data_IF_679368216921
#
_entry.id   IF_679368216921
#
_cell.length_a   1.000
_cell.length_b   1.000
_cell.length_c   1.000
_cell.angle_alpha   90.00
_cell.angle_beta   90.00
_cell.angle_gamma   90.00
#
_symmetry.space_group_name_H-M   'P 1'
#
loop_
_entity.id
_entity.type
_entity.pdbx_description
1 polymer ?
#
# COMPACT_ATOMS: atom_id res chain seq x y z
N UNK A 1 -14.43 43.88 15.72
CA UNK A 1 -14.60 42.83 17.06
C UNK A 1 -14.64 41.08 16.65
N UNK A 2 -15.70 40.67 16.04
CA UNK A 2 -16.35 39.36 15.60
C UNK A 2 -15.52 38.65 15.02
N UNK A 3 -14.74 39.24 13.78
CA UNK A 3 -13.70 38.24 12.92
C UNK A 3 -12.67 38.16 13.46
N UNK A 4 -12.26 38.89 14.33
CA UNK A 4 -10.88 38.38 15.33
C UNK A 4 -11.07 36.86 16.27
N UNK A 5 -12.26 37.23 16.83
CA UNK A 5 -12.97 36.26 17.74
C UNK A 5 -13.37 34.69 16.86
N UNK A 6 -13.41 34.96 15.85
CA UNK A 6 -13.49 33.89 15.17
C UNK A 6 -11.82 33.15 14.54
N UNK A 7 -11.21 34.15 14.62
CA UNK A 7 -9.58 33.55 14.06
C UNK A 7 -9.48 32.82 14.84
N UNK A 8 -9.75 33.37 16.69
CA UNK A 8 -8.89 32.78 17.35
C UNK A 8 -9.38 31.55 18.12
N UNK A 9 -10.62 30.99 17.58
CA UNK A 9 -11.58 30.16 17.62
C UNK A 9 -11.27 29.09 16.72
N UNK A 10 -10.50 29.79 15.46
CA UNK A 10 -10.11 28.34 14.49
C UNK A 10 -9.30 27.90 14.99
N UNK A 11 -7.87 29.15 15.04
CA UNK A 11 -6.51 28.63 15.19
C UNK A 11 -6.70 27.82 16.49
N UNK A 12 -7.13 28.23 17.48
CA UNK A 12 -7.27 27.06 18.67
C UNK A 12 -8.12 25.74 18.37
N UNK A 13 -8.91 25.50 17.62
CA UNK A 13 -9.83 24.40 17.05
C UNK A 13 -8.69 23.59 16.84
N UNK A 14 -8.13 23.79 15.39
CA UNK A 14 -6.94 23.47 14.48
C UNK A 14 -5.98 22.82 15.65
N UNK A 15 -5.23 23.53 16.27
CA UNK A 15 -4.03 23.10 17.10
C UNK A 15 -4.68 22.21 17.86
N UNK A 16 -5.61 22.03 18.76
CA UNK A 16 -6.40 20.88 19.19
C UNK A 16 -6.31 19.82 18.44
N UNK A 17 -6.91 19.88 17.32
CA UNK A 17 -6.98 18.34 16.78
C UNK A 17 -5.64 18.27 15.46
N UNK A 18 -4.97 18.87 15.58
CA UNK A 18 -3.46 18.63 15.62
C UNK A 18 -2.93 17.97 16.61
N UNK A 19 -2.57 18.67 17.92
CA UNK A 19 -2.73 17.52 19.02
C UNK A 19 -2.84 16.49 19.24
N UNK A 20 -4.00 16.26 19.18
CA UNK A 20 -4.95 14.90 19.38
C UNK A 20 -4.58 14.07 18.09
N UNK A 21 -4.31 14.60 16.97
CA UNK A 21 -3.95 13.73 15.53
C UNK A 21 -2.07 13.28 16.00
N UNK A 22 -1.44 13.66 16.60
CA UNK A 22 -0.12 13.81 16.80
C UNK A 22 0.06 12.56 17.76
N UNK A 23 -1.37 12.70 19.22
CA UNK A 23 -1.07 12.07 19.79
C UNK A 23 -1.34 10.63 19.86
N UNK A 24 -2.28 10.56 19.03
CA UNK A 24 -2.82 9.60 18.34
C UNK A 24 -1.56 8.52 17.29
N UNK A 25 -1.50 9.02 16.44
CA UNK A 25 -0.37 8.52 16.24
C UNK A 25 0.68 8.27 17.09
N UNK A 26 1.55 8.74 17.81
CA UNK A 26 1.64 8.32 19.02
C UNK A 26 1.78 7.15 19.88
N UNK A 27 0.70 6.95 20.05
CA UNK A 27 -0.39 5.79 20.49
C UNK A 27 -0.04 4.76 19.53
N UNK A 28 -0.39 4.78 18.44
CA UNK A 28 -0.49 3.71 17.30
C UNK A 28 1.33 3.42 16.75
N UNK A 29 2.38 3.97 16.91
CA UNK A 29 3.78 3.84 16.88
C UNK A 29 3.86 3.10 18.36
N UNK A 30 3.64 3.31 19.46
CA UNK A 30 3.96 2.43 20.47
C UNK A 30 3.15 1.11 20.77
N UNK A 31 1.97 0.61 20.35
CA UNK A 31 1.59 -0.38 19.96
C UNK A 31 1.84 -1.66 19.09
N UNK A 32 2.27 -0.68 17.82
CA UNK A 32 3.03 -1.34 16.82
C UNK A 32 4.63 -1.86 17.32
N UNK A 33 5.38 -1.45 18.01
CA UNK A 33 6.60 -1.90 18.85
C UNK A 33 6.22 -2.54 19.57
N UNK A 34 5.36 -2.48 20.61
CA UNK A 34 5.28 -3.75 21.48
C UNK A 34 5.39 -5.25 20.58
N UNK A 35 3.51 -4.84 19.35
CA UNK A 35 3.64 -6.11 18.71
C UNK A 35 4.88 -6.72 17.98
N UNK A 36 5.83 -6.20 17.28
CA UNK A 36 6.89 -6.42 17.22
C UNK A 36 8.25 -6.85 18.36
N UNK A 37 7.91 -6.69 19.37
CA UNK A 37 8.73 -7.32 20.17
C UNK A 37 7.77 -8.31 20.68
N UNK A 38 6.85 -8.80 20.52
CA UNK A 38 6.16 -10.10 20.97
C UNK A 38 6.41 -10.68 19.85
N UNK A 39 6.25 -10.42 18.49
CA UNK A 39 6.48 -11.11 17.73
C UNK A 39 7.44 -11.68 17.59
N UNK A 40 8.60 -11.31 17.62
CA UNK A 40 10.15 -11.62 17.82
C UNK A 40 10.37 -12.82 18.85
N UNK A 41 9.97 -12.40 19.91
CA UNK A 41 9.94 -13.44 21.03
C UNK A 41 9.03 -14.61 20.82
N UNK A 42 8.35 -14.80 20.21
CA UNK A 42 7.35 -15.66 19.50
C UNK A 42 8.07 -16.54 18.81
N UNK A 43 8.38 -15.54 17.31
CA UNK A 43 9.71 -16.06 16.81
C UNK A 43 11.12 -16.75 17.41
N UNK A 44 11.43 -16.37 18.29
CA UNK A 44 12.58 -17.26 19.18
C UNK A 44 12.20 -18.50 19.99
N UNK A 45 11.06 -18.10 20.35
CA UNK A 45 10.31 -19.30 20.83
C UNK A 45 10.31 -20.54 20.40
N UNK A 46 9.70 -20.83 18.91
CA UNK A 46 9.47 -21.47 18.11
C UNK A 46 10.79 -21.95 17.56
N UNK A 47 11.57 -20.90 17.41
CA UNK A 47 13.11 -21.23 16.91
C UNK A 47 13.49 -20.68 15.21
N UNK A 48 12.60 -19.90 14.96
CA UNK A 48 12.56 -18.86 14.24
C UNK A 48 13.40 -18.08 13.82
N UNK A 49 14.43 -17.80 14.53
CA UNK A 49 15.03 -16.38 14.91
C UNK A 49 16.03 -16.42 14.08
N UNK A 50 16.31 -16.83 13.28
CA UNK A 50 17.41 -17.02 11.62
C UNK A 50 15.99 -16.72 10.69
N UNK A 51 15.10 -16.51 10.86
CA UNK A 51 14.02 -16.12 9.67
C UNK A 51 14.66 -14.48 9.42
N UNK A 52 14.26 -14.46 8.09
CA UNK A 52 14.58 -13.34 6.90
C UNK A 52 13.18 -12.51 7.17
N UNK A 53 13.05 -11.12 7.73
CA UNK A 53 12.08 -10.16 8.12
C UNK A 53 11.78 -9.87 6.57
N UNK A 54 10.51 -10.01 5.74
CA UNK A 54 9.64 -9.29 4.62
C UNK A 54 9.46 -8.27 5.14
N UNK A 55 8.07 -8.32 5.91
CA UNK A 55 7.56 -7.05 6.57
C UNK A 55 7.13 -7.38 7.68
N UNK A 56 7.55 -5.79 8.45
CA UNK A 56 7.01 -5.86 9.84
C UNK A 56 6.34 -4.51 9.71
N UNK A 57 5.80 -4.16 9.17
CA UNK A 57 4.91 -3.10 8.98
C UNK A 57 3.27 -3.19 9.42
N UNK A 58 2.67 -2.49 9.73
CA UNK A 58 1.12 -1.91 10.09
C UNK A 58 0.03 -3.08 9.93
N UNK A 59 0.16 -4.13 8.93
CA UNK A 59 -0.53 -4.64 8.26
C UNK A 59 -0.36 -6.07 8.68
N UNK A 60 1.05 -7.00 8.33
CA UNK A 60 1.14 -8.36 8.77
C UNK A 60 2.76 -8.23 8.81
N UNK A 61 3.25 -9.69 9.79
CA UNK A 61 4.24 -9.91 9.90
C UNK A 61 4.59 -10.87 8.82
N UNK A 62 5.40 -11.18 8.20
CA UNK A 62 6.05 -11.76 7.21
C UNK A 62 7.41 -12.26 7.11
N UNK A 63 7.92 -13.15 7.66
CA UNK A 63 9.11 -13.85 7.75
C UNK A 63 9.61 -15.40 6.86
N UNK A 64 10.41 -15.16 6.58
CA UNK A 64 10.99 -16.51 5.44
C UNK A 64 12.17 -17.28 6.01
N UNK A 65 11.88 -18.45 6.97
CA UNK A 65 12.81 -19.08 8.03
C UNK A 65 13.32 -20.44 6.51
N UNK A 66 13.98 -20.01 6.18
CA UNK A 66 14.96 -21.24 5.40
C UNK A 66 15.55 -22.12 5.60
N UNK A 67 15.83 -21.94 6.47
CA UNK A 67 16.84 -23.06 7.65
C UNK A 67 15.30 -24.47 7.65
N UNK A 68 14.02 -23.73 8.33
CA UNK A 68 12.99 -24.79 8.42
C UNK A 68 11.47 -25.09 7.43
N UNK A 69 12.48 -24.09 6.17
CA UNK A 69 11.61 -24.23 4.73
C UNK A 69 10.45 -23.81 4.96
N UNK A 70 10.21 -22.82 5.62
CA UNK A 70 8.51 -21.98 6.28
C UNK A 70 8.27 -20.78 5.68
N UNK A 71 7.43 -20.08 5.49
CA UNK A 71 6.72 -18.98 5.37
C UNK A 71 5.96 -18.73 6.64
N UNK A 72 6.15 -17.94 7.58
CA UNK A 72 5.70 -17.23 8.49
C UNK A 72 4.93 -15.90 8.52
N UNK A 73 3.11 -15.96 8.51
CA UNK A 73 2.97 -14.97 8.37
C UNK A 73 1.78 -14.50 9.83
N UNK A 74 1.49 -13.93 10.22
CA UNK A 74 1.07 -13.24 11.68
C UNK A 74 1.21 -14.69 12.73
N UNK A 75 2.12 -15.20 13.14
CA UNK A 75 2.29 -16.43 14.24
C UNK A 75 1.52 -17.44 13.55
N UNK A 76 1.51 -18.03 11.71
CA UNK A 76 0.45 -19.26 11.44
C UNK A 76 2.04 -19.41 10.69
N UNK A 77 2.44 -20.56 10.65
CA UNK A 77 3.56 -21.03 10.17
C UNK A 77 3.41 -22.02 9.12
N UNK A 78 3.53 -22.12 7.84
CA UNK A 78 3.37 -22.26 6.05
C UNK A 78 4.30 -23.30 5.56
N UNK A 79 4.62 -24.45 5.72
CA UNK A 79 5.44 -24.92 4.69
C UNK A 79 5.63 -24.97 3.72
N UNK A 80 6.98 -24.53 3.46
CA UNK A 80 7.01 -24.02 1.56
C UNK A 80 6.47 -25.51 1.06
N UNK A 81 6.44 -26.71 0.85
CA UNK A 81 5.72 -27.58 -0.03
C UNK A 81 4.39 -27.35 0.03
N UNK A 82 3.58 -26.22 0.60
CA UNK A 82 2.13 -26.75 0.82
C UNK A 82 1.77 -24.87 -0.08
N UNK A 83 3.27 -24.46 -0.50
CA UNK A 83 2.69 -23.49 -1.75
C UNK A 83 2.75 -23.87 -3.06
N UNK A 84 2.04 -23.51 -3.62
CA UNK A 84 1.73 -24.15 -5.00
C UNK A 84 2.43 -23.12 -5.89
N UNK A 85 1.96 -21.90 -5.52
CA UNK A 85 2.05 -20.63 -6.95
C UNK A 85 1.83 -19.48 -6.15
N UNK A 86 2.34 -18.19 -6.44
CA UNK A 86 2.06 -16.97 -6.07
C UNK A 86 2.17 -16.04 -6.96
N UNK A 87 1.61 -14.46 -7.47
CA UNK A 87 0.92 -13.93 -7.93
C UNK A 87 1.31 -12.89 -7.21
N UNK A 88 1.15 -11.47 -7.85
CA UNK A 88 1.24 -9.71 -7.55
C UNK A 88 -0.05 -9.31 -8.04
N UNK A 89 -0.60 -8.86 -6.87
CA UNK A 89 -2.04 -8.11 -7.09
C UNK A 89 -1.50 -6.26 -7.40
N UNK A 90 -1.86 -6.12 -8.71
CA UNK A 90 -1.41 -4.95 -9.24
C UNK A 90 -3.03 -4.38 -9.38
N UNK A 91 -2.28 -2.87 -9.29
CA UNK A 91 -3.76 -1.83 -9.48
C UNK A 91 -2.96 -0.98 -10.55
N UNK A 92 -4.13 -1.10 -12.33
CA UNK A 92 -3.57 -0.23 -13.08
C UNK A 92 -4.52 1.28 -12.55
N UNK A 93 -4.18 2.41 -12.35
CA UNK A 93 -4.54 3.81 -12.61
C UNK A 93 -4.40 4.19 -14.01
N UNK A 94 -5.21 4.94 -14.50
CA UNK A 94 -4.74 5.87 -16.12
C UNK A 94 -4.69 7.17 -15.41
N UNK A 95 -4.07 8.25 -15.34
CA UNK A 95 -4.23 9.72 -15.14
C UNK A 95 -3.67 9.93 -16.56
N UNK A 96 -5.27 11.04 -16.95
CA UNK A 96 -5.34 11.57 -18.57
C UNK A 96 -4.85 12.99 -18.11
N UNK A 97 -3.37 13.73 -18.34
CA UNK A 97 -3.58 15.27 -18.06
C UNK A 97 -3.67 15.55 -20.13
N UNK A 98 -4.39 16.84 -19.76
CA UNK A 98 -4.88 17.62 -21.06
C UNK A 98 -4.03 18.91 -20.69
N UNK A 99 -2.69 18.98 -21.70
CA UNK A 99 -2.30 19.91 -21.81
C UNK A 99 -2.69 21.43 -22.43
N UNK A 100 -2.79 21.57 -21.85
CA UNK A 100 -3.11 23.67 -22.53
C UNK A 100 -4.48 23.46 -22.88
N UNK A 101 -5.47 22.90 -22.08
CA UNK A 101 -6.89 22.21 -22.60
C UNK A 101 -7.40 23.79 -21.75
N UNK A 102 -7.32 24.50 -20.82
CA UNK A 102 -7.70 25.70 -20.27
C UNK A 102 -7.43 26.59 -21.10
N UNK A 103 -6.25 26.85 -21.77
CA UNK A 103 -5.93 28.02 -22.59
C UNK A 103 -6.53 27.75 -24.09
N UNK A 104 -6.57 26.52 -24.67
CA UNK A 104 -7.47 26.07 -25.72
C UNK A 104 -8.77 26.28 -25.81
N UNK A 105 -9.48 26.20 -24.66
CA UNK A 105 -10.95 26.58 -24.36
C UNK A 105 -11.34 27.75 -24.12
N UNK A 106 -9.99 28.54 -23.26
CA UNK A 106 -10.16 30.37 -23.14
C UNK A 106 -10.16 31.05 -24.77
N UNK A 107 -9.39 30.45 -25.44
CA UNK A 107 -9.02 30.94 -26.99
C UNK A 107 -10.36 30.33 -27.99
N UNK A 108 -10.98 29.15 -27.91
CA UNK A 108 -12.25 28.65 -28.74
C UNK A 108 -13.51 29.23 -27.62
N UNK A 109 -13.47 29.59 -26.49
CA UNK A 109 -14.42 30.53 -26.36
C UNK A 109 -14.30 32.07 -26.65
N UNK A 110 -13.91 32.87 -26.63
CA UNK A 110 -13.49 34.03 -27.32
C UNK A 110 -13.74 34.34 -28.62
N UNK A 111 -13.98 33.60 -29.62
CA UNK A 111 -13.73 33.18 -30.97
C UNK A 111 -15.49 32.38 -31.27
N UNK A 112 -15.83 31.68 -30.63
CA UNK A 112 -17.37 30.87 -30.97
C UNK A 112 -17.72 30.45 -29.49
N UNK A 113 -17.98 31.17 -28.50
CA UNK A 113 -18.41 31.09 -27.72
C UNK A 113 -18.13 29.88 -26.65
N UNK A 114 -19.83 29.04 -25.82
CA UNK A 114 -19.48 28.14 -25.03
C UNK A 114 -19.21 26.95 -26.08
N UNK A 115 -19.59 26.85 -27.66
CA UNK A 115 -19.27 25.50 -28.23
C UNK A 115 -17.93 25.45 -28.88
N UNK A 116 -17.14 26.92 -29.10
CA UNK A 116 -15.75 27.33 -29.38
C UNK A 116 -14.99 26.39 -28.13
N UNK A 117 -15.68 27.28 -26.74
CA UNK A 117 -14.65 26.44 -25.93
C UNK A 117 -14.39 24.78 -25.58
N UNK A 118 -15.78 24.18 -25.71
CA UNK A 118 -15.70 22.40 -25.78
C UNK A 118 -15.29 22.31 -26.74
N UNK A 119 -15.30 22.92 -28.04
CA UNK A 119 -14.25 21.94 -29.16
C UNK A 119 -12.97 22.62 -29.08
N UNK A 120 -12.53 23.50 -28.74
CA UNK A 120 -10.99 24.16 -28.02
C UNK A 120 -10.41 22.98 -27.04
N UNK A 121 -11.18 22.38 -26.07
CA UNK A 121 -10.79 21.30 -24.59
C UNK A 121 -10.60 20.06 -25.56
N UNK A 122 -11.20 19.98 -26.78
CA UNK A 122 -11.18 18.47 -27.16
C UNK A 122 -10.24 18.44 -27.97
N UNK A 123 -9.84 19.88 -28.43
CA UNK A 123 -8.64 19.44 -29.69
C UNK A 123 -7.10 19.71 -29.15
N UNK A 124 -6.93 19.60 -27.80
CA UNK A 124 -5.47 20.32 -26.48
C UNK A 124 -5.17 18.43 -26.63
N UNK A 125 -4.29 18.67 -26.80
CA UNK A 125 -3.19 17.10 -26.85
C UNK A 125 -3.57 16.42 -25.17
N UNK A 126 -3.81 15.08 -25.18
CA UNK A 126 -4.13 14.69 -24.19
C UNK A 126 -2.67 13.50 -23.95
N UNK A 127 -2.25 13.20 -23.13
CA UNK A 127 -1.03 12.31 -22.78
C UNK A 127 -2.21 11.24 -21.48
N UNK A 128 -1.97 10.26 -21.59
CA UNK A 128 -2.49 9.10 -20.67
C UNK A 128 -1.40 8.40 -20.34
N UNK A 129 -1.57 8.24 -18.89
CA UNK A 129 0.19 7.60 -18.12
C UNK A 129 -0.81 6.85 -17.41
N UNK A 130 -0.63 5.46 -17.75
CA UNK A 130 -0.35 4.28 -17.10
C UNK A 130 0.09 4.31 -16.11
N UNK A 131 -0.34 4.31 -14.54
CA UNK A 131 0.41 3.05 -13.32
C UNK A 131 0.23 2.05 -12.98
N UNK A 132 1.39 1.28 -13.18
CA UNK A 132 1.06 0.16 -11.97
C UNK A 132 1.57 0.04 -10.97
N UNK A 133 0.37 -0.05 -9.65
CA UNK A 133 1.07 0.39 -8.65
C UNK A 133 0.62 -1.20 -7.73
N UNK A 134 1.68 -2.07 -6.91
CA UNK A 134 1.56 -3.32 -6.38
C UNK A 134 0.81 -3.21 -5.20
N UNK A 135 -0.48 -3.59 -4.68
CA UNK A 135 -0.83 -3.74 -3.81
C UNK A 135 -0.76 -5.03 -2.96
N UNK A 136 -0.45 -5.53 -3.34
CA UNK A 136 -0.25 -6.76 -2.06
C UNK A 136 0.12 -8.51 -2.89
N UNK A 137 0.26 -8.97 -2.61
CA UNK A 137 0.67 -10.72 -2.67
C UNK A 137 -0.16 -11.85 -2.73
N UNK A 138 -0.56 -12.54 -3.85
CA UNK A 138 -1.33 -13.49 -3.10
C UNK A 138 -1.39 -14.85 -3.22
N UNK A 139 -0.86 -15.99 -2.61
CA UNK A 139 -0.59 -17.01 -2.32
C UNK A 139 -1.45 -18.09 -2.32
N UNK A 140 -0.94 -19.22 -3.58
CA UNK A 140 -1.79 -20.43 -3.46
C UNK A 140 -1.60 -21.45 -2.71
N UNK A 141 -1.92 -22.26 -1.68
CA UNK A 141 -1.56 -23.44 -1.40
C UNK A 141 -2.45 -24.49 -1.26
N UNK A 142 -1.75 -25.94 -1.24
CA UNK A 142 -2.30 -27.19 -1.59
C UNK A 142 -3.13 -27.28 -0.08
N UNK A 143 -4.16 -26.50 -0.24
CA UNK A 143 -5.11 -26.82 1.29
C UNK A 143 -6.46 -26.70 0.50
N UNK A 144 -7.33 -27.50 0.56
CA UNK A 144 -8.12 -27.05 0.38
C UNK A 144 -9.35 -26.58 1.07
N UNK A 145 -9.03 -26.70 2.34
CA UNK A 145 -10.12 -25.73 3.08
C UNK A 145 -9.44 -24.23 3.11
N UNK A 146 -8.25 -23.99 3.36
CA UNK A 146 -7.58 -22.50 3.13
C UNK A 146 -7.04 -22.48 1.37
N UNK A 147 -7.29 -22.45 0.42
CA UNK A 147 -6.66 -22.72 -1.27
C UNK A 147 -6.38 -21.20 -1.58
N UNK A 148 -6.30 -20.21 -1.04
CA UNK A 148 -5.24 -19.12 -1.16
C UNK A 148 -5.38 -18.16 0.16
N UNK A 149 -4.33 -17.32 0.02
CA UNK A 149 -4.37 -16.21 1.14
C UNK A 149 -3.81 -14.82 0.21
N UNK A 150 -4.41 -13.40 0.84
CA UNK A 150 -4.06 -12.20 -0.17
C UNK A 150 -3.51 -11.49 1.25
N UNK A 151 -2.01 -11.40 0.86
CA UNK A 151 -1.22 -10.46 1.71
C UNK A 151 -1.06 -8.88 0.97
N UNK A 152 -1.97 -7.90 2.04
CA UNK A 152 -1.86 -6.21 1.22
C UNK A 152 -0.59 -5.92 2.19
N UNK A 153 0.68 -6.02 1.27
CA UNK A 153 1.87 -5.54 1.53
C UNK A 153 2.29 -4.17 0.83
N UNK A 154 3.39 -3.55 1.46
CA UNK A 154 3.62 -1.96 0.78
C UNK A 154 4.53 -2.98 -0.20
N UNK A 155 4.54 -1.99 -1.80
CA UNK A 155 4.88 -2.51 -2.72
C UNK A 155 6.41 -3.05 -2.79
N UNK A 156 6.95 -2.45 -2.27
CA UNK A 156 8.73 -3.03 -1.67
C UNK A 156 8.58 -4.46 -1.24
N UNK A 157 7.59 -4.60 0.22
CA UNK A 157 7.56 -6.24 0.70
C UNK A 157 6.70 -7.11 0.15
N UNK A 158 5.89 -6.19 -1.00
CA UNK A 158 5.60 -7.39 -2.41
C UNK A 158 6.43 -7.45 -2.67
N UNK A 159 7.04 -7.42 -3.56
CA UNK A 159 7.85 -7.90 -4.70
C UNK A 159 8.92 -8.92 -3.61
N UNK A 160 9.45 -8.02 -2.73
CA UNK A 160 10.37 -9.32 -2.05
C UNK A 160 10.04 -10.29 -1.64
N UNK A 161 8.46 -10.55 -1.27
CA UNK A 161 8.48 -11.68 -0.87
C UNK A 161 7.67 -12.43 -2.14
N UNK A 162 7.12 -11.95 -3.12
CA UNK A 162 6.76 -12.21 -4.48
C UNK A 162 8.35 -13.43 -5.13
N UNK A 163 9.68 -12.41 -5.19
CA UNK A 163 10.70 -13.12 -5.58
C UNK A 163 11.25 -13.99 -4.74
N UNK A 164 11.45 -13.77 -3.31
CA UNK A 164 11.63 -15.19 -2.77
C UNK A 164 10.88 -16.03 -2.99
N UNK A 165 9.48 -15.95 -2.87
CA UNK A 165 8.68 -17.37 -3.39
C UNK A 165 8.84 -18.04 -4.45
N UNK A 166 9.27 -17.02 -5.67
CA UNK A 166 9.59 -17.36 -7.03
C UNK A 166 10.48 -18.18 -6.94
N UNK A 167 11.61 -18.17 -6.24
CA UNK A 167 12.89 -18.75 -6.13
C UNK A 167 12.56 -20.31 -5.43
N UNK A 168 11.86 -20.16 -4.47
CA UNK A 168 11.42 -21.71 -3.77
C UNK A 168 10.82 -22.34 -4.40
N UNK A 169 9.63 -21.81 -5.23
CA UNK A 169 8.85 -22.47 -5.85
C UNK A 169 9.85 -23.42 -7.13
N UNK A 170 11.00 -22.20 -8.22
CA UNK A 170 11.37 -22.80 -9.34
C UNK A 170 12.29 -23.85 -8.73
N UNK A 171 12.75 -24.31 -7.40
CA UNK A 171 13.76 -25.19 -6.88
C UNK A 171 12.73 -26.51 -6.66
N UNK A 172 11.76 -26.79 -6.80
CA UNK A 172 10.74 -27.53 -6.28
C UNK A 172 10.93 -28.42 -8.04
#
# INVERSE_FOLDING_TARGET
MGLLILVIVFVGLFVFLFVAAFKQAKKEEQEWEEKKVAHRAWLKKFGYDNSKIISDKKEHFVDLCTEKEKLIIDECSYPFDSIVSCELITKVSSTTTTDGGLAAAAIGGLVGGSSGAVVGSNMAPRTTTFNTDVEGVKIYFNDANNPSMVLKLKREASIALYDALYVILAQK
#
